data_IF_692155170819
#
_entry.id   IF_692155170819
#
_cell.length_a   1.000
_cell.length_b   1.000
_cell.length_c   1.000
_cell.angle_alpha   90.00
_cell.angle_beta   90.00
_cell.angle_gamma   90.00
#
_symmetry.space_group_name_H-M   'P 1'
#
loop_
_entity.id
_entity.type
_entity.pdbx_description
1 polymer ?
#
# COMPACT_ATOMS: atom_id res chain seq x y z
N UNK A 1 26.24 -13.31 -5.77
CA UNK A 1 25.32 -12.57 -6.00
C UNK A 1 24.07 -12.41 -6.41
N UNK A 2 24.86 -11.87 -7.73
CA UNK A 2 23.96 -11.46 -8.78
C UNK A 2 22.82 -12.32 -9.65
N UNK A 3 23.21 -14.08 -9.27
CA UNK A 3 22.02 -14.89 -9.82
C UNK A 3 21.45 -15.48 -8.79
N UNK A 4 21.12 -15.10 -7.63
CA UNK A 4 20.54 -15.94 -6.23
C UNK A 4 19.25 -15.34 -6.71
N UNK A 5 19.13 -13.59 -6.22
CA UNK A 5 18.19 -13.05 -6.76
C UNK A 5 18.08 -11.76 -7.45
N UNK A 6 17.68 -12.48 -8.99
CA UNK A 6 17.48 -11.74 -9.93
C UNK A 6 16.59 -10.40 -9.82
N UNK A 7 15.42 -10.53 -9.40
CA UNK A 7 14.38 -9.79 -9.21
C UNK A 7 14.94 -8.05 -8.52
N UNK A 8 15.59 -8.62 -7.00
CA UNK A 8 16.21 -7.78 -5.89
C UNK A 8 17.07 -6.70 -6.63
N UNK A 9 17.98 -7.57 -7.34
CA UNK A 9 19.52 -7.05 -7.85
C UNK A 9 18.54 -5.68 -9.24
N UNK A 10 17.61 -5.86 -9.85
CA UNK A 10 16.91 -5.31 -10.87
C UNK A 10 16.46 -3.62 -10.22
N UNK A 11 15.77 -4.31 -9.13
CA UNK A 11 15.36 -3.23 -9.04
C UNK A 11 16.21 -2.28 -7.80
N UNK A 12 17.28 -2.88 -7.08
CA UNK A 12 18.15 -2.30 -6.65
C UNK A 12 18.72 -1.26 -7.76
N UNK A 13 19.27 -1.83 -9.09
CA UNK A 13 19.71 -0.96 -9.87
C UNK A 13 18.70 0.34 -10.36
N UNK A 14 17.90 -0.44 -10.58
CA UNK A 14 16.63 0.91 -11.15
C UNK A 14 16.52 1.95 -10.16
N UNK A 15 15.93 1.65 -9.12
CA UNK A 15 15.68 2.70 -7.93
C UNK A 15 16.53 3.23 -6.71
N UNK A 16 17.78 2.39 -6.80
CA UNK A 16 19.16 2.59 -5.94
C UNK A 16 18.31 2.36 -4.36
N UNK A 17 19.22 2.28 -3.30
CA UNK A 17 19.13 1.64 -1.62
C UNK A 17 18.04 1.87 -1.30
N UNK A 18 17.53 3.05 -1.49
CA UNK A 18 16.14 3.67 -0.86
C UNK A 18 14.87 3.04 -0.69
N UNK A 19 14.88 3.25 -2.09
CA UNK A 19 13.80 2.97 -2.82
C UNK A 19 13.16 1.43 -3.62
N UNK A 20 14.16 1.02 -3.79
CA UNK A 20 14.32 -0.83 -4.44
C UNK A 20 13.20 -1.55 -3.65
N UNK A 21 13.18 -1.21 -2.39
CA UNK A 21 12.16 -2.29 -1.22
C UNK A 21 10.72 -2.06 -1.74
N UNK A 22 10.09 -0.38 -1.76
CA UNK A 22 9.33 0.21 -2.06
C UNK A 22 8.44 -0.46 -3.16
N UNK A 23 9.42 0.15 -4.45
CA UNK A 23 8.99 -0.31 -5.68
C UNK A 23 8.76 -2.00 -6.05
N UNK A 24 9.34 -2.54 -5.51
CA UNK A 24 9.09 -4.37 -5.78
C UNK A 24 8.06 -4.49 -4.63
N UNK A 25 7.66 -3.95 -3.68
CA UNK A 25 6.26 -4.10 -3.33
C UNK A 25 5.31 -4.04 -3.59
N UNK A 26 5.45 -2.62 -4.26
CA UNK A 26 4.26 -1.91 -4.78
C UNK A 26 3.34 -3.12 -6.39
N UNK A 27 4.96 -3.12 -6.80
CA UNK A 27 4.72 -4.18 -7.91
C UNK A 27 4.03 -5.68 -8.24
N UNK A 28 4.65 -6.44 -6.79
CA UNK A 28 4.68 -7.24 -6.69
C UNK A 28 3.76 -8.37 -5.48
N UNK A 29 3.68 -7.57 -4.34
CA UNK A 29 3.24 -7.56 -2.93
C UNK A 29 1.73 -7.26 -2.74
N UNK A 30 1.27 -6.14 -3.19
CA UNK A 30 0.43 -4.89 -2.85
C UNK A 30 -0.89 -5.81 -2.50
N UNK A 31 -1.70 -6.71 -3.46
CA UNK A 31 -2.49 -8.29 -2.98
C UNK A 31 -2.27 -8.92 -1.56
N UNK A 32 -0.87 -9.02 -1.27
CA UNK A 32 -0.65 -9.90 -0.69
C UNK A 32 -0.88 -9.21 0.75
N UNK A 33 -0.63 -7.94 0.60
CA UNK A 33 -0.55 -7.15 1.57
C UNK A 33 -2.12 -6.62 1.98
N UNK A 34 -2.95 -6.62 1.59
CA UNK A 34 -3.99 -6.73 1.32
C UNK A 34 -4.95 -7.95 2.08
N UNK A 35 -4.42 -8.99 1.49
CA UNK A 35 -4.59 -10.62 2.18
C UNK A 35 -4.59 -10.33 3.83
N UNK A 36 -2.58 -9.35 4.20
CA UNK A 36 -1.99 -9.64 5.23
C UNK A 36 -3.18 -8.83 5.96
N UNK A 37 -3.71 -8.18 5.79
CA UNK A 37 -4.37 -6.84 6.62
C UNK A 37 -5.35 -7.43 6.93
N UNK A 38 -6.44 -7.85 6.72
CA UNK A 38 -7.94 -8.51 6.17
C UNK A 38 -7.33 -9.76 7.13
N UNK A 39 -6.52 -10.46 7.31
CA UNK A 39 -6.49 -11.55 8.19
C UNK A 39 -5.89 -11.04 9.39
N UNK A 40 -5.37 -9.91 9.96
CA UNK A 40 -5.29 -9.14 10.78
C UNK A 40 -5.87 -8.74 11.78
N UNK A 41 -7.02 -7.82 10.84
CA UNK A 41 -8.46 -7.22 10.65
C UNK A 41 -9.24 -7.26 10.08
N UNK A 42 -10.23 -8.15 10.30
CA UNK A 42 -11.30 -8.56 9.19
C UNK A 42 -12.65 -7.79 9.21
N UNK A 43 -12.69 -6.62 9.79
CA UNK A 43 -13.71 -5.48 10.49
C UNK A 43 -14.41 -4.56 9.59
N UNK A 44 -13.39 -4.17 8.39
CA UNK A 44 -13.71 -3.46 6.92
C UNK A 44 -14.02 -4.55 5.73
N UNK A 45 -14.59 -3.09 4.81
CA UNK A 45 -14.37 -3.92 3.42
C UNK A 45 -12.74 -4.02 3.13
N UNK A 46 -13.26 -4.99 1.74
CA UNK A 46 -12.25 -4.82 0.65
C UNK A 46 -11.35 -3.77 0.47
N UNK A 47 -12.15 -2.50 -0.05
CA UNK A 47 -11.60 -1.38 -0.59
C UNK A 47 -11.32 -0.92 0.53
N UNK A 48 -10.99 -0.49 1.99
CA UNK A 48 -10.31 -0.23 2.76
C UNK A 48 -8.98 -1.08 2.90
N UNK A 49 -8.58 -2.21 2.96
CA UNK A 49 -7.57 -3.00 2.73
C UNK A 49 -6.63 -2.59 1.75
N UNK A 50 -7.44 -2.57 0.72
CA UNK A 50 -6.50 -2.08 -0.79
C UNK A 50 -6.42 -0.95 -0.58
N UNK A 51 -6.92 0.26 -0.03
CA UNK A 51 -6.25 1.22 -0.04
C UNK A 51 -5.56 1.78 1.01
N UNK A 52 -5.38 0.94 2.11
CA UNK A 52 -4.32 1.17 2.94
C UNK A 52 -2.94 0.74 2.97
N UNK A 53 -3.28 -0.57 1.94
CA UNK A 53 -1.82 -1.05 1.13
C UNK A 53 -0.88 -0.22 0.03
N UNK A 54 -1.91 0.37 -0.84
CA UNK A 54 -1.43 1.47 -1.93
C UNK A 54 -1.01 2.56 -1.02
N UNK A 55 -1.84 3.17 0.11
CA UNK A 55 -1.19 4.60 1.11
C UNK A 55 0.07 4.14 1.46
N UNK A 56 0.51 3.00 1.64
CA UNK A 56 1.66 2.99 2.22
C UNK A 56 3.15 2.72 1.33
N UNK A 57 2.46 2.69 -0.20
CA UNK A 57 3.25 2.73 -1.58
C UNK A 57 3.30 3.44 -1.74
N UNK A 58 2.22 4.92 -1.68
CA UNK A 58 2.84 6.17 -2.21
C UNK A 58 4.17 6.41 -3.17
N UNK A 59 3.97 7.43 -3.96
CA UNK A 59 5.29 7.94 -4.75
C UNK A 59 6.09 6.48 -5.27
N UNK A 60 5.57 5.40 -5.26
CA UNK A 60 6.17 4.30 -6.27
C UNK A 60 6.02 4.45 -8.00
N UNK A 61 6.54 3.96 -8.39
CA UNK A 61 6.68 3.47 -9.64
C UNK A 61 5.34 2.90 -10.27
N UNK A 62 4.79 2.11 -9.48
CA UNK A 62 3.63 1.49 -9.58
C UNK A 62 2.75 2.30 -8.98
N UNK A 63 2.32 2.63 -8.01
CA UNK A 63 1.70 3.74 -7.87
C UNK A 63 1.09 4.89 -8.40
N UNK A 64 2.50 5.28 -9.06
CA UNK A 64 2.12 6.23 -10.16
C UNK A 64 1.58 6.32 -11.23
N UNK A 65 1.86 5.05 -11.77
CA UNK A 65 0.76 4.17 -13.16
C UNK A 65 -0.65 4.05 -13.05
N UNK A 66 -0.71 4.38 -11.43
CA UNK A 66 -2.40 3.75 -11.45
C UNK A 66 -3.06 5.35 -11.76
N UNK A 67 -4.70 5.18 -12.60
CA UNK A 67 -4.96 5.90 -13.49
C UNK A 67 -5.34 7.09 -12.22
N UNK A 68 -5.32 8.72 -12.59
CA UNK A 68 -6.18 9.51 -11.76
C UNK A 68 -7.40 8.84 -10.58
N UNK A 69 -8.26 8.54 -11.35
CA UNK A 69 -9.64 8.13 -10.92
C UNK A 69 -9.39 6.92 -9.87
N UNK A 70 -8.36 6.30 -10.00
CA UNK A 70 -8.07 4.97 -9.05
C UNK A 70 -7.57 5.82 -7.96
N UNK A 71 -6.47 6.57 -7.81
CA UNK A 71 -5.37 7.02 -7.04
C UNK A 71 -6.51 8.01 -6.16
N UNK A 72 -7.64 9.16 -6.62
CA UNK A 72 -9.25 10.01 -5.95
C UNK A 72 -9.88 8.39 -4.99
N UNK A 73 -10.27 7.57 -5.45
CA UNK A 73 -10.69 6.59 -5.11
C UNK A 73 -10.15 5.81 -3.69
N UNK A 74 -8.53 6.22 -3.86
CA UNK A 74 -8.16 4.95 -2.94
C UNK A 74 -7.95 6.34 -1.68
N UNK A 75 -7.71 7.60 -1.90
CA UNK A 75 -7.43 8.72 -1.57
C UNK A 75 -8.72 9.16 -0.52
N UNK A 76 -9.79 8.84 -1.41
CA UNK A 76 -11.18 8.85 -0.33
C UNK A 76 -11.31 8.04 0.45
N UNK A 77 -11.43 6.77 -0.04
CA UNK A 77 -11.36 5.17 0.85
C UNK A 77 -10.64 5.99 2.28
N UNK A 78 -9.52 6.09 1.96
CA UNK A 78 -8.29 6.14 3.34
C UNK A 78 -8.79 7.41 3.97
N UNK A 79 -9.14 8.47 3.80
CA UNK A 79 -10.08 9.73 4.38
C UNK A 79 -10.87 9.42 5.47
N UNK A 80 -12.25 8.46 4.57
CA UNK A 80 -12.92 7.64 5.29
C UNK A 80 -12.89 7.19 6.55
N UNK A 81 -12.06 6.00 6.14
CA UNK A 81 -11.57 5.51 7.24
C UNK A 81 -10.93 5.90 8.12
N UNK A 82 -10.26 7.01 8.22
CA UNK A 82 -9.07 7.77 9.04
C UNK A 82 -10.81 8.47 10.21
N UNK A 83 -11.71 9.22 9.36
CA UNK A 83 -12.41 9.46 9.74
C UNK A 83 -13.55 8.95 10.97
N UNK A 84 -13.54 7.73 10.55
CA UNK A 84 -14.71 7.16 11.12
C UNK A 84 -13.29 6.30 12.38
N UNK A 85 -11.88 6.31 12.30
CA UNK A 85 -11.23 5.64 13.44
C UNK A 85 -11.44 7.13 14.01
N UNK A 86 -11.04 8.27 14.45
CA UNK A 86 -11.28 9.22 14.77
C UNK A 86 -12.50 9.50 15.95
N UNK A 87 -13.84 9.38 15.24
CA UNK A 87 -14.94 9.34 15.88
C UNK A 87 -14.98 7.89 17.02
N UNK A 88 -14.30 6.78 16.43
CA UNK A 88 -14.31 5.59 17.39
C UNK A 88 -13.26 6.20 19.28
N UNK A 89 -12.34 7.17 18.39
CA UNK A 89 -11.52 7.75 19.48
C UNK A 89 -12.01 8.75 20.19
N UNK A 90 -13.31 9.13 20.33
CA UNK A 90 -13.91 10.01 21.36
C UNK A 90 -13.89 9.03 22.67
N UNK A 91 -13.16 8.99 23.47
CA UNK A 91 -13.53 8.06 24.56
C UNK A 91 -14.06 9.40 25.39
N UNK A 92 -15.58 9.43 25.73
CA UNK A 92 -16.13 10.23 26.67
C UNK A 92 -16.01 9.62 27.98
N UNK A 93 -14.78 10.80 28.64
CA UNK A 93 -14.13 11.43 30.12
C UNK A 93 -15.18 11.61 30.61
#
# INVERSE_FOLDING_TARGET
>A
MQTNFPQIWDYYQRYGPSEYQHNLMANTYVERMKIVLKEYDNSYDDSIYEALAWSGLDGTEAYNKLSSEKKQQLENTIQKYRDDEKNKTTCNK
#
